data_IF_704658811304
#
_entry.id   IF_704658811304
#
_cell.length_a   1.000
_cell.length_b   1.000
_cell.length_c   1.000
_cell.angle_alpha   90.00
_cell.angle_beta   90.00
_cell.angle_gamma   90.00
#
_symmetry.space_group_name_H-M   'P 1'
#
loop_
_entity.id
_entity.type
_entity.pdbx_description
1 polymer ?
#
# COMPACT_ATOMS: atom_id res chain seq x y z
N UNK A 1 -18.64 7.35 33.60
CA UNK A 1 -18.99 6.41 32.35
C UNK A 1 -18.20 6.86 31.00
N UNK A 2 -17.62 8.65 30.72
CA UNK A 2 -16.71 8.50 29.39
C UNK A 2 -15.21 7.89 30.08
N UNK A 3 -15.12 8.00 30.85
CA UNK A 3 -13.35 8.03 31.34
C UNK A 3 -13.52 6.43 30.75
N UNK A 4 -14.36 5.42 31.29
CA UNK A 4 -14.15 3.73 31.08
C UNK A 4 -13.85 3.91 29.01
N UNK A 5 -14.64 4.60 29.05
CA UNK A 5 -14.94 4.56 26.80
C UNK A 5 -13.99 5.51 26.14
N UNK A 6 -13.36 5.91 26.96
CA UNK A 6 -12.09 6.66 26.51
C UNK A 6 -10.65 5.81 26.75
N UNK A 7 -10.81 5.22 27.66
CA UNK A 7 -9.51 4.18 27.71
C UNK A 7 -9.82 2.92 26.94
N UNK A 8 -10.98 2.63 26.37
CA UNK A 8 -11.12 1.85 25.66
C UNK A 8 -11.17 1.75 23.96
N UNK A 9 -11.70 2.94 23.95
CA UNK A 9 -10.96 3.35 22.38
C UNK A 9 -9.75 3.96 21.96
N UNK A 10 -9.13 3.83 23.13
CA UNK A 10 -7.33 4.40 23.02
C UNK A 10 -6.67 2.92 23.06
N UNK A 11 -7.75 2.20 24.15
CA UNK A 11 -7.02 0.77 24.09
C UNK A 11 -7.17 -0.38 22.42
N UNK A 12 -8.50 0.09 22.20
CA UNK A 12 -8.35 -0.58 20.61
C UNK A 12 -7.82 0.22 19.51
N UNK A 13 -7.30 1.75 19.58
CA UNK A 13 -6.31 2.31 18.57
C UNK A 13 -5.70 1.50 18.82
N UNK A 14 -5.12 1.36 20.11
CA UNK A 14 -3.51 0.95 20.16
C UNK A 14 -3.39 -0.36 19.17
N UNK A 15 -4.26 -1.54 19.72
CA UNK A 15 -4.34 -2.69 19.28
C UNK A 15 -4.64 -2.95 17.75
N UNK A 16 -5.29 -1.84 16.94
CA UNK A 16 -5.62 -1.54 15.41
C UNK A 16 -4.04 -0.89 14.80
N UNK A 17 -3.52 -0.24 16.17
CA UNK A 17 -2.37 0.63 15.13
C UNK A 17 -1.12 -0.84 15.12
N UNK A 18 -1.18 -1.12 16.32
CA UNK A 18 -0.47 -2.44 16.16
C UNK A 18 -0.45 -3.87 14.81
N UNK A 19 -1.65 -3.51 14.79
CA UNK A 19 -2.18 -4.63 13.90
C UNK A 19 -1.98 -4.23 12.01
N UNK A 20 -2.10 -3.37 12.19
CA UNK A 20 -2.09 -1.95 10.91
C UNK A 20 -0.29 -1.48 10.79
N UNK A 21 0.48 -1.62 11.58
CA UNK A 21 2.29 -1.72 11.56
C UNK A 21 2.69 -3.21 10.76
N UNK A 22 1.73 -4.68 11.38
CA UNK A 22 2.53 -5.69 10.85
C UNK A 22 2.30 -5.59 9.64
N UNK A 23 0.67 -5.28 9.31
CA UNK A 23 0.44 -5.65 7.82
C UNK A 23 1.07 -4.42 6.76
N UNK A 24 1.66 -3.28 7.68
CA UNK A 24 2.92 -2.43 6.63
C UNK A 24 4.29 -2.72 6.14
N UNK A 25 4.76 -3.95 6.92
CA UNK A 25 5.56 -4.72 6.57
C UNK A 25 6.38 -4.80 4.99
N UNK A 26 7.17 -5.12 4.65
CA UNK A 26 7.53 -5.19 3.13
C UNK A 26 7.93 -6.44 3.60
N UNK A 27 7.57 -7.48 2.44
CA UNK A 27 7.86 -8.84 2.26
C UNK A 27 8.62 -9.17 1.09
N UNK A 28 9.25 -10.20 1.00
CA UNK A 28 10.34 -10.57 -0.05
C UNK A 28 9.46 -11.74 -0.54
N UNK A 29 9.15 -11.54 -1.98
CA UNK A 29 8.89 -12.89 -2.13
C UNK A 29 9.21 -13.60 -3.69
N UNK A 30 9.58 -14.70 -4.09
CA UNK A 30 10.26 -15.01 -5.12
C UNK A 30 9.20 -14.82 -6.60
N UNK A 31 9.28 -14.87 -7.84
CA UNK A 31 9.72 -14.75 -8.62
C UNK A 31 8.08 -15.45 -9.13
N UNK A 32 7.66 -16.99 -8.38
CA UNK A 32 6.47 -17.65 -8.98
C UNK A 32 5.68 -17.35 -7.72
N UNK A 33 6.07 -17.35 -6.35
CA UNK A 33 5.24 -16.84 -5.06
C UNK A 33 4.52 -15.32 -5.64
N UNK A 34 5.24 -14.77 -5.74
CA UNK A 34 4.44 -13.54 -6.80
C UNK A 34 3.76 -13.25 -7.38
N UNK A 35 3.21 -14.68 -8.36
CA UNK A 35 2.38 -15.08 -9.03
C UNK A 35 1.44 -15.94 -8.94
N UNK A 36 1.34 -16.14 -7.38
CA UNK A 36 0.45 -17.03 -6.90
C UNK A 36 -0.88 -16.75 -6.20
N UNK A 37 -1.66 -16.38 -6.74
CA UNK A 37 -2.94 -15.66 -6.00
C UNK A 37 -3.00 -16.48 -4.23
N UNK A 38 -2.92 -17.66 -3.95
CA UNK A 38 -2.75 -18.28 -2.82
C UNK A 38 -1.93 -17.83 -1.79
N UNK A 39 -0.37 -17.33 -2.45
CA UNK A 39 0.62 -17.18 -1.50
C UNK A 39 0.41 -16.52 -1.39
N UNK A 40 -0.30 -15.24 -2.05
CA UNK A 40 -0.37 -13.98 -2.22
C UNK A 40 -1.13 -13.66 -0.79
N UNK A 41 -2.06 -14.33 -1.09
CA UNK A 41 -3.61 -14.14 0.49
C UNK A 41 -3.61 -14.32 1.64
N UNK A 42 -2.20 -15.51 1.49
CA UNK A 42 -1.83 -15.98 3.01
C UNK A 42 -0.73 -14.71 3.50
N UNK A 43 0.00 -14.53 2.48
CA UNK A 43 0.78 -13.91 3.25
C UNK A 43 0.42 -12.24 3.52
N UNK A 44 0.13 -11.81 2.80
CA UNK A 44 -0.76 -10.50 2.79
C UNK A 44 -2.04 -10.18 3.05
N UNK A 45 -2.40 -11.04 4.18
CA UNK A 45 -3.88 -11.24 4.55
C UNK A 45 -5.02 -10.97 3.62
N UNK A 46 -4.38 -11.03 2.51
CA UNK A 46 -5.52 -10.46 1.17
C UNK A 46 -6.53 -11.70 1.07
N UNK A 47 -8.16 -10.95 0.73
CA UNK A 47 -9.05 -11.97 0.26
C UNK A 47 -8.37 -11.79 -1.26
N UNK A 48 -9.67 -13.22 -1.46
CA UNK A 48 -9.03 -13.61 -2.80
C UNK A 48 -9.56 -12.98 -3.95
N UNK A 49 -10.22 -12.03 -3.70
CA UNK A 49 -10.45 -11.26 -5.44
C UNK A 49 -8.95 -10.33 -5.07
N UNK A 50 -8.64 -9.59 -4.21
CA UNK A 50 -7.42 -8.47 -4.34
C UNK A 50 -6.11 -9.47 -4.22
N UNK A 51 -6.01 -10.52 -4.24
CA UNK A 51 -4.73 -11.79 -4.22
C UNK A 51 -4.89 -12.07 -5.64
N UNK A 52 -5.95 -12.60 -6.31
CA UNK A 52 -6.06 -12.35 -7.70
C UNK A 52 -5.90 -11.47 -8.77
N UNK A 53 -6.50 -10.20 -8.23
CA UNK A 53 -5.98 -9.29 -9.12
C UNK A 53 -4.22 -8.73 -8.49
N UNK A 54 -4.01 -8.77 -7.80
CA UNK A 54 -2.49 -8.40 -7.51
C UNK A 54 -1.60 -9.46 -8.23
N UNK A 55 -1.63 -11.11 -7.95
CA UNK A 55 -1.27 -12.26 -9.00
C UNK A 55 -1.31 -11.44 -10.61
N UNK A 56 -1.87 -11.59 -11.10
CA UNK A 56 -2.89 -10.80 -12.49
C UNK A 56 -1.63 -9.44 -12.70
N UNK A 57 -1.53 -8.29 -12.10
CA UNK A 57 -0.85 -7.26 -11.93
C UNK A 57 0.73 -7.70 -12.24
N UNK A 58 0.87 -8.34 -11.02
CA UNK A 58 2.04 -8.73 -11.01
C UNK A 58 2.65 -9.49 -12.28
N UNK A 59 2.37 -10.44 -13.07
CA UNK A 59 2.10 -11.11 -14.50
C UNK A 59 2.13 -10.39 -15.47
N UNK A 60 1.89 -8.96 -15.33
CA UNK A 60 1.44 -7.81 -16.23
C UNK A 60 2.80 -7.17 -15.89
N UNK A 61 3.34 -7.30 -14.90
CA UNK A 61 4.56 -6.33 -14.65
C UNK A 61 5.91 -6.91 -15.23
N UNK A 62 5.87 -8.34 -14.98
CA UNK A 62 6.74 -9.42 -15.54
C UNK A 62 6.78 -9.19 -17.00
N UNK A 63 5.64 -9.13 -17.77
CA UNK A 63 5.59 -9.17 -19.66
C UNK A 63 5.88 -7.83 -19.73
N UNK A 64 6.76 -6.50 -18.83
CA UNK A 64 6.53 -5.30 -19.48
C UNK A 64 5.67 -4.55 -19.62
N UNK A 65 4.69 -5.10 -19.59
CA UNK A 65 2.77 -4.24 -19.61
C UNK A 65 2.44 -3.33 -18.81
N UNK A 66 3.43 -3.02 -17.80
CA UNK A 66 3.25 -1.85 -16.91
C UNK A 66 4.44 -1.12 -17.19
N UNK A 67 4.81 0.37 -16.89
CA UNK A 67 5.75 1.03 -16.23
C UNK A 67 6.24 1.37 -15.39
N UNK A 68 7.36 1.29 -14.24
CA UNK A 68 7.38 1.72 -13.30
C UNK A 68 7.04 2.79 -12.69
N UNK A 69 7.06 3.37 -11.84
CA UNK A 69 7.01 4.78 -11.36
C UNK A 69 8.22 5.37 -11.00
N UNK A 70 9.11 4.67 -10.29
CA UNK A 70 9.73 5.04 -10.19
C UNK A 70 11.43 4.19 -10.39
N UNK A 71 12.79 4.73 -10.82
CA UNK A 71 13.53 3.19 -11.01
C UNK A 71 14.99 4.00 -10.47
N UNK A 72 15.68 2.60 -9.30
CA UNK A 72 16.77 3.29 -9.17
C UNK A 72 17.76 2.00 -8.87
N UNK A 73 19.29 1.94 -8.37
CA UNK A 73 19.96 0.51 -8.37
C UNK A 73 20.47 0.69 -6.86
N UNK A 74 20.72 -0.78 -6.24
CA UNK A 74 21.27 -1.17 -4.99
C UNK A 74 22.50 -2.30 -5.35
N UNK A 75 23.66 -1.81 -4.72
CA UNK A 75 24.56 -2.83 -4.92
C UNK A 75 24.70 -3.89 -4.18
N UNK A 76 24.57 -5.29 -4.14
CA UNK A 76 24.55 -6.54 -3.39
C UNK A 76 25.11 -7.29 -4.21
N UNK A 77 25.63 -8.25 -3.44
CA UNK A 77 26.49 -9.35 -3.82
C UNK A 77 25.16 -10.90 -4.41
N UNK A 78 23.79 -10.85 -4.75
CA UNK A 78 22.93 -11.40 -4.89
C UNK A 78 21.36 -10.53 -5.77
N UNK A 79 20.51 -10.98 -6.02
CA UNK A 79 19.15 -10.17 -6.37
C UNK A 79 18.54 -10.47 -4.95
N UNK A 80 18.51 -11.74 -4.69
CA UNK A 80 17.87 -12.12 -2.95
C UNK A 80 18.32 -10.83 -1.95
N UNK A 81 19.63 -10.95 -2.05
CA UNK A 81 20.04 -9.95 -0.83
C UNK A 81 19.81 -8.37 -1.20
N UNK A 82 19.62 -7.63 -2.46
CA UNK A 82 19.21 -6.64 -2.86
C UNK A 82 17.56 -6.47 -2.41
N UNK A 83 17.08 -7.67 -2.98
CA UNK A 83 15.62 -7.27 -2.41
C UNK A 83 15.22 -7.25 -0.99
N UNK A 84 16.24 -7.97 -0.24
CA UNK A 84 15.96 -7.70 1.22
C UNK A 84 16.81 -6.49 1.94
N UNK A 85 17.66 -6.04 1.45
CA UNK A 85 18.10 -4.83 1.57
C UNK A 85 17.03 -3.59 1.60
N UNK A 86 16.11 -4.06 0.35
CA UNK A 86 15.54 -2.86 -0.67
C UNK A 86 14.28 -2.97 0.80
N UNK A 87 14.21 -4.04 1.23
CA UNK A 87 12.38 -4.49 2.33
C UNK A 87 13.14 -4.23 3.59
N UNK A 88 14.40 -3.99 3.89
CA UNK A 88 14.82 -3.54 5.14
C UNK A 88 14.48 -2.10 5.02
N UNK A 89 15.15 -1.28 4.21
CA UNK A 89 14.94 0.36 3.94
C UNK A 89 13.84 1.13 3.91
N UNK A 90 12.59 0.15 3.02
CA UNK A 90 11.61 0.42 3.15
C UNK A 90 11.03 0.55 4.36
N UNK A 91 11.21 -0.69 5.31
CA UNK A 91 10.38 -1.20 6.66
C UNK A 91 11.12 -0.01 8.09
N UNK A 92 12.34 0.47 7.76
CA UNK A 92 13.09 1.71 7.69
C UNK A 92 12.48 3.31 7.88
N UNK A 93 12.05 3.21 6.99
CA UNK A 93 11.31 4.57 5.92
C UNK A 93 12.95 5.27 5.56
N UNK A 94 13.75 4.82 5.33
CA UNK A 94 15.18 5.18 4.75
C UNK A 94 14.77 6.66 3.85
N UNK A 95 15.41 7.93 4.31
CA UNK A 95 15.30 8.75 3.27
C UNK A 95 15.93 8.65 1.83
N UNK A 96 17.13 7.66 2.02
CA UNK A 96 17.85 7.45 0.66
C UNK A 96 17.05 6.64 -0.28
N UNK A 97 16.05 5.85 -0.28
CA UNK A 97 14.86 5.49 -1.24
C UNK A 97 13.83 6.78 -1.74
N UNK A 98 13.60 7.03 -3.22
CA UNK A 98 12.75 7.69 -3.84
C UNK A 98 11.15 7.40 -2.65
N UNK A 99 10.98 9.08 -2.54
CA UNK A 99 9.51 8.57 -1.98
C UNK A 99 8.14 7.81 -2.34
N UNK A 100 8.22 7.64 -3.56
CA UNK A 100 7.45 6.86 -4.14
C UNK A 100 7.62 5.35 -3.73
N UNK A 101 8.42 4.74 -3.32
CA UNK A 101 8.72 3.76 -2.32
C UNK A 101 8.57 3.44 -1.12
N UNK A 102 8.34 4.80 -0.78
CA UNK A 102 8.19 5.10 0.72
C UNK A 102 6.84 5.38 1.14
N UNK A 103 5.76 5.69 0.20
CA UNK A 103 4.38 5.85 0.15
C UNK A 103 3.85 4.35 0.94
N UNK A 104 2.89 4.92 2.08
CA UNK A 104 2.03 4.43 2.28
C UNK A 104 0.67 4.19 1.49
N UNK A 105 1.12 3.27 0.65
CA UNK A 105 -0.02 2.45 -0.47
C UNK A 105 -0.56 1.45 -0.24
N UNK A 106 -1.65 0.85 -0.77
CA UNK A 106 -2.46 -0.06 -0.81
C UNK A 106 -1.75 -1.70 -1.23
N UNK A 107 -0.45 -1.42 -2.02
CA UNK A 107 0.36 -2.46 -2.63
C UNK A 107 1.39 -2.08 -3.25
N UNK A 108 2.65 -1.76 -2.50
CA UNK A 108 4.16 -1.02 -3.27
C UNK A 108 4.49 -2.35 -3.93
N UNK A 109 4.79 -2.36 -5.23
CA UNK A 109 5.57 -3.73 -5.51
C UNK A 109 7.35 -3.44 -5.56
N UNK A 110 8.06 -4.17 -5.14
CA UNK A 110 9.22 -3.66 -5.71
C UNK A 110 9.74 -5.13 -6.42
N UNK A 111 10.26 -4.55 -7.50
CA UNK A 111 10.87 -5.95 -8.44
C UNK A 111 12.24 -5.44 -8.58
N UNK A 112 13.00 -6.52 -8.33
CA UNK A 112 14.59 -6.37 -8.73
C UNK A 112 15.10 -7.28 -9.59
N UNK A 113 15.87 -6.79 -10.38
CA UNK A 113 16.60 -7.44 -12.17
C UNK A 113 17.68 -6.53 -11.78
N UNK A 114 18.76 -7.79 -12.64
CA UNK A 114 19.91 -7.49 -12.59
C UNK A 114 19.78 -6.84 -14.15
N UNK A 115 20.51 -5.72 -14.19
CA UNK A 115 20.93 -5.15 -15.09
C UNK A 115 21.75 -6.10 -15.68
N UNK A 116 21.37 -5.34 -17.30
CA UNK A 116 22.16 -5.70 -18.64
C UNK A 116 23.45 -4.66 -18.78
N UNK A 117 24.48 -5.43 -19.70
CA UNK A 117 25.57 -3.98 -19.91
C UNK A 117 25.23 -3.08 -20.17
N UNK A 118 24.32 -2.74 -21.52
CA UNK A 118 23.67 -1.85 -21.83
C UNK A 118 23.34 -0.91 -21.40
N UNK A 119 22.23 -1.75 -20.17
CA UNK A 119 22.00 -0.40 -19.11
C UNK A 119 22.77 -0.20 -17.98
N UNK A 120 23.68 -0.53 -17.79
CA UNK A 120 25.23 -0.42 -16.43
C UNK A 120 25.49 1.08 -17.35
N UNK A 121 25.80 1.35 -18.81
CA UNK A 121 26.02 2.57 -19.48
C UNK A 121 25.36 3.81 -19.34
N UNK A 122 23.51 3.55 -19.41
CA UNK A 122 23.26 4.80 -19.40
C UNK A 122 22.82 5.69 -17.69
N UNK A 123 22.90 4.38 -16.75
CA UNK A 123 23.06 4.58 -15.45
C UNK A 123 24.41 5.65 -14.46
N UNK A 124 25.08 4.73 -15.30
CA UNK A 124 26.89 5.20 -15.18
C UNK A 124 26.94 6.86 -15.59
N UNK A 125 26.46 7.67 -16.89
CA UNK A 125 26.49 8.81 -16.89
C UNK A 125 25.60 9.87 -16.68
N UNK A 126 24.88 9.22 -15.56
CA UNK A 126 24.27 10.56 -14.06
C UNK A 126 25.34 10.31 -13.25
N UNK A 127 25.93 9.73 -12.61
CA UNK A 127 26.92 9.84 -11.37
C UNK A 127 27.79 9.36 -11.64
N UNK A 128 29.06 10.48 -12.42
CA UNK A 128 30.37 9.99 -12.05
C UNK A 128 30.80 11.74 -11.27
N UNK A 129 31.16 10.60 -10.24
CA UNK A 129 32.10 10.82 -9.24
C UNK A 129 32.15 9.87 -7.98
N UNK A 130 33.36 8.59 -7.92
CA UNK A 130 34.25 8.66 -6.88
C UNK A 130 34.95 7.53 -7.02
N UNK A 131 36.23 6.76 -7.19
CA UNK A 131 37.03 5.68 -7.33
C UNK A 131 37.34 4.76 -6.05
N UNK A 132 37.25 3.88 -5.92
CA UNK A 132 38.44 2.65 -6.03
C UNK A 132 39.15 2.54 -4.25
N UNK A 133 38.69 1.60 -3.45
CA UNK A 133 39.80 0.76 -2.73
C UNK A 133 38.48 -0.53 -2.65
N UNK A 134 39.99 -1.62 -2.74
CA UNK A 134 39.80 -2.91 -2.91
C UNK A 134 38.49 -3.29 -1.60
N UNK A 135 38.24 -4.35 -1.91
CA UNK A 135 37.79 -5.07 -1.01
C UNK A 135 36.59 -6.47 -1.71
N UNK A 136 37.07 -7.68 -1.79
CA UNK A 136 36.45 -8.64 -2.78
C UNK A 136 35.35 -9.57 -2.43
N UNK A 137 34.43 -8.66 -3.10
CA UNK A 137 33.05 -9.30 -3.32
C UNK A 137 32.31 -8.63 -4.25
N UNK A 138 32.60 -9.28 -5.46
CA UNK A 138 31.92 -9.16 -6.81
C UNK A 138 30.94 -8.18 -5.98
N UNK A 139 30.33 -7.30 -6.00
CA UNK A 139 29.22 -6.59 -5.93
C UNK A 139 28.51 -6.17 -6.94
N UNK A 140 27.69 -6.84 -7.77
CA UNK A 140 27.07 -6.29 -8.76
C UNK A 140 25.75 -5.38 -8.65
N UNK A 141 25.22 -4.82 -9.24
CA UNK A 141 24.78 -3.34 -9.38
C UNK A 141 23.17 -4.38 -9.84
N UNK A 142 22.13 -3.80 -9.04
CA UNK A 142 20.77 -4.29 -9.75
C UNK A 142 19.72 -3.17 -9.30
N UNK A 143 19.11 -3.34 -10.53
CA UNK A 143 17.68 -2.35 -10.84
C UNK A 143 16.71 -2.87 -10.34
N UNK A 144 15.98 -1.94 -9.21
CA UNK A 144 14.95 -1.75 -8.38
C UNK A 144 13.69 -1.07 -9.54
N UNK A 145 13.13 -1.81 -9.57
CA UNK A 145 11.70 -1.10 -10.19
C UNK A 145 10.88 -1.19 -9.15
N UNK A 146 9.87 0.20 -9.20
CA UNK A 146 8.83 0.65 -8.12
C UNK A 146 7.54 0.14 -9.29
N UNK A 147 6.38 -0.38 -8.71
CA UNK A 147 5.20 -0.33 -8.93
C UNK A 147 3.89 -0.17 -8.25
N UNK A 148 3.10 0.60 -8.35
CA UNK A 148 2.06 1.02 -7.59
C UNK A 148 1.36 0.14 -7.69
N UNK A 149 0.32 -1.06 -7.32
CA UNK A 149 -0.89 -1.74 -7.23
C UNK A 149 -1.86 -0.77 -6.93
N UNK A 150 -2.62 -0.09 -7.21
CA UNK A 150 -3.67 0.89 -6.57
C UNK A 150 -4.79 0.37 -6.73
N UNK A 151 -5.01 -0.72 -5.56
CA UNK A 151 -6.68 -1.70 -5.89
C UNK A 151 -7.32 -1.12 -4.46
N UNK A 152 -7.96 -0.59 -4.39
CA UNK A 152 -9.15 0.56 -3.66
C UNK A 152 -10.59 -0.73 -3.31
N UNK A 153 -10.26 -1.87 -3.16
CA UNK A 153 -11.60 -2.62 -2.61
C UNK A 153 -11.43 -3.29 -1.11
N UNK A 154 -11.41 -2.20 0.01
CA UNK A 154 -11.63 -2.34 0.80
C UNK A 154 -12.58 -2.22 1.28
N UNK A 155 -13.07 -2.66 2.88
CA UNK A 155 -14.49 -2.91 3.35
C UNK A 155 -13.83 -1.64 4.98
N UNK A 156 -14.63 -0.67 5.23
CA UNK A 156 -14.45 0.34 6.65
C UNK A 156 -15.47 -0.01 7.98
N UNK A 157 -15.69 -0.41 8.68
CA UNK A 157 -16.35 -0.25 9.58
C UNK A 157 -16.03 0.90 10.14
N UNK A 158 -17.36 1.37 10.54
CA UNK A 158 -17.21 3.16 11.32
C UNK A 158 -17.95 2.79 12.41
N UNK A 159 -18.22 3.75 13.68
CA UNK A 159 -18.72 4.01 14.84
C UNK A 159 -18.44 5.30 14.90
N UNK A 160 -19.20 6.13 15.87
CA UNK A 160 -19.30 7.22 16.29
C UNK A 160 -20.54 8.28 16.94
N UNK A 161 -20.11 9.28 17.31
CA UNK A 161 -21.07 9.76 18.12
C UNK A 161 -21.82 10.87 17.51
N UNK A 162 -23.08 11.13 17.60
CA UNK A 162 -23.51 12.49 16.77
C UNK A 162 -24.45 13.00 17.83
N UNK A 163 -25.19 13.99 17.52
CA UNK A 163 -25.60 14.54 18.04
C UNK A 163 -26.74 15.80 17.00
N UNK A 164 -28.34 15.15 16.91
CA UNK A 164 -29.24 15.93 16.51
C UNK A 164 -30.57 16.25 17.49
N UNK A 165 -31.10 17.67 16.89
CA UNK A 165 -31.93 18.43 17.57
C UNK A 165 -32.07 17.96 19.41
N UNK A 166 -30.97 17.97 19.96
CA UNK A 166 -30.99 17.37 21.43
C UNK A 166 -30.57 16.30 22.00
N UNK A 167 -30.98 15.33 21.00
CA UNK A 167 -30.73 13.82 20.69
C UNK A 167 -29.36 13.28 20.79
N UNK A 168 -29.29 12.28 21.34
CA UNK A 168 -27.80 11.89 20.99
C UNK A 168 -27.95 10.33 20.36
N UNK A 169 -27.09 10.15 19.38
CA UNK A 169 -27.27 8.89 18.84
C UNK A 169 -25.57 8.55 18.53
N UNK A 170 -25.61 7.40 18.00
CA UNK A 170 -24.39 6.16 18.02
C UNK A 170 -24.59 5.66 16.37
N UNK A 171 -23.45 6.71 15.20
CA UNK A 171 -23.57 6.11 13.59
C UNK A 171 -22.96 4.54 13.80
N UNK A 172 -23.54 3.87 13.57
CA UNK A 172 -22.77 2.20 12.66
C UNK A 172 -22.91 2.29 11.65
N UNK A 173 -21.38 2.55 10.38
CA UNK A 173 -21.65 2.43 9.39
C UNK A 173 -20.76 1.00 8.82
N UNK A 174 -20.86 0.89 7.45
CA UNK A 174 -20.38 -0.49 6.47
C UNK A 174 -20.04 0.60 5.53
N UNK A 175 -18.72 0.39 4.83
CA UNK A 175 -18.28 1.32 3.43
C UNK A 175 -18.20 0.15 2.43
N UNK A 176 -18.11 -0.25 1.50
CA UNK A 176 -17.12 -0.61 0.35
C UNK A 176 -16.83 0.24 -0.38
N UNK A 177 -15.56 -0.10 -0.41
CA UNK A 177 -14.64 0.91 -1.78
C UNK A 177 -14.73 -0.59 -2.85
N UNK A 178 -14.81 -0.03 -4.01
CA UNK A 178 -14.61 -0.77 -5.08
C UNK A 178 -13.54 0.06 -6.04
N UNK A 179 -13.04 1.09 -6.15
CA UNK A 179 -11.77 1.85 -6.57
C UNK A 179 -11.80 2.98 -5.53
N UNK A 180 -10.81 3.71 -6.07
CA UNK A 180 -10.51 5.12 -5.61
C UNK A 180 -11.52 5.79 -5.82
N UNK A 181 -12.11 5.96 -6.73
CA UNK A 181 -13.08 7.16 -7.22
C UNK A 181 -14.79 6.41 -7.13
N UNK A 182 -15.08 4.99 -6.17
CA UNK A 182 -16.14 4.43 -5.88
C UNK A 182 -16.22 3.40 -4.80
N UNK A 183 -17.29 4.30 -4.08
CA UNK A 183 -17.26 3.76 -2.77
C UNK A 183 -18.88 2.96 -2.52
N UNK A 184 -19.50 2.56 -1.96
CA UNK A 184 -20.92 2.42 -1.48
C UNK A 184 -20.90 2.17 0.00
N UNK A 185 -21.44 3.11 0.87
CA UNK A 185 -21.53 3.47 2.44
C UNK A 185 -23.09 3.16 2.86
N UNK A 186 -23.04 2.17 3.91
CA UNK A 186 -24.24 2.19 4.71
C UNK A 186 -24.13 2.58 5.86
N UNK A 187 -24.79 3.46 6.65
CA UNK A 187 -25.09 4.00 8.00
C UNK A 187 -26.29 3.78 8.43
N UNK A 188 -26.45 3.46 10.26
CA UNK A 188 -27.40 3.03 10.52
C UNK A 188 -27.03 3.93 12.45
N UNK A 189 -28.28 4.91 12.36
CA UNK A 189 -27.99 5.61 13.69
C UNK A 189 -29.06 4.90 14.73
N UNK A 190 -28.10 4.86 15.67
CA UNK A 190 -28.60 3.85 16.88
C UNK A 190 -28.84 5.26 18.04
N UNK A 191 -29.89 4.89 18.56
CA UNK A 191 -29.97 5.35 20.10
C UNK A 191 -29.16 5.14 21.23
N UNK A 192 -29.84 5.47 22.38
CA UNK A 192 -28.97 5.25 23.84
C UNK A 192 -28.97 3.96 24.43
N UNK A 193 -30.66 3.85 23.70
CA UNK A 193 -30.99 2.24 24.19
C UNK A 193 -31.37 0.84 22.69
N UNK A 194 -29.87 1.45 22.00
CA UNK A 194 -29.66 1.15 20.75
C UNK A 194 -30.97 1.00 19.93
N UNK A 195 -32.01 1.46 19.62
CA UNK A 195 -33.02 1.44 18.74
C UNK A 195 -32.71 1.99 17.70
N UNK A 196 -33.16 1.86 16.19
CA UNK A 196 -32.62 2.29 15.22
C UNK A 196 -33.62 3.43 15.02
N UNK A 197 -33.21 5.00 15.13
CA UNK A 197 -33.66 6.11 14.65
C UNK A 197 -33.94 6.51 13.48
N UNK A 198 -32.91 6.24 12.42
CA UNK A 198 -32.76 6.17 10.88
C UNK A 198 -31.46 5.45 10.57
N UNK A 199 -31.35 5.60 9.32
CA UNK A 199 -29.81 5.39 8.26
C UNK A 199 -29.79 5.99 7.17
N UNK A 200 -28.62 6.01 6.76
CA UNK A 200 -28.29 6.71 5.51
C UNK A 200 -27.49 6.10 4.29
N UNK A 201 -27.97 5.83 2.83
CA UNK A 201 -27.41 4.92 2.01
C UNK A 201 -26.35 5.97 1.15
N UNK A 202 -25.36 6.13 0.77
CA UNK A 202 -24.26 6.94 -0.35
C UNK A 202 -23.81 6.07 -1.41
N UNK A 203 -23.76 6.40 -2.51
CA UNK A 203 -23.36 6.15 -3.14
C UNK A 203 -22.14 7.19 -3.70
N UNK A 204 -21.05 6.89 -3.47
CA UNK A 204 -19.48 8.00 -3.56
C UNK A 204 -18.90 7.61 -4.45
N UNK A 205 -18.37 8.95 -5.77
CA UNK A 205 -18.03 8.75 -6.47
C UNK A 205 -16.93 10.11 -7.30
N UNK A 206 -15.93 9.92 -7.41
CA UNK A 206 -15.10 10.76 -7.47
C UNK A 206 -15.10 11.67 -8.65
N UNK A 207 -15.32 12.58 -9.31
CA UNK A 207 -15.30 13.80 -10.43
C UNK A 207 -13.95 14.25 -10.41
N UNK A 208 -13.07 13.58 -11.40
CA UNK A 208 -11.42 13.90 -11.67
C UNK A 208 -11.15 15.10 -12.67
N UNK A 209 -12.26 15.99 -13.49
CA UNK A 209 -12.65 16.95 -14.26
C UNK A 209 -12.75 17.51 -13.78
N UNK A 210 -12.40 18.99 -13.97
CA UNK A 210 -12.24 20.03 -13.58
C UNK A 210 -11.96 20.50 -15.14
N UNK A 211 -12.83 21.64 -15.81
CA UNK A 211 -11.89 21.99 -16.68
C UNK A 211 -12.57 23.70 -16.73
N UNK A 212 -11.70 24.60 -16.83
CA UNK A 212 -12.06 25.69 -16.92
C UNK A 212 -12.15 26.58 -18.48
N UNK A 213 -12.72 27.33 -19.37
CA UNK A 213 -11.85 28.07 -20.22
C UNK A 213 -12.53 29.12 -19.58
N UNK A 214 -11.66 30.26 -20.02
CA UNK A 214 -11.83 31.75 -19.79
C UNK A 214 -12.06 31.54 -21.64
N UNK A 215 -12.94 32.00 -21.77
CA UNK A 215 -13.85 33.02 -22.90
C UNK A 215 -13.82 34.15 -23.19
#
# INVERSE_FOLDING_TARGET
MALALGFYIYSLEGRVREAEEQKQKALVLSQQQAMNANVLQNMLDLNKQNAAMLASFIAKVQQGQVQPVTNFTVTAATPSEAASQVAEKINRQDPTLPPEALEKTDNTIVSVKKLTDAEKLATQTANKTKQEAGQTAVNEEYGVAVYKNNNYRNWYIGTGVGWHDGDHYVPVSLQRNFSKDAALEWEAHLDGDMNVKGGEIKYKRAVNKLFFGLF
#
